data_IF_545468882068
#
_entry.id   IF_545468882068
#
_cell.length_a   1.000
_cell.length_b   1.000
_cell.length_c   1.000
_cell.angle_alpha   90.00
_cell.angle_beta   90.00
_cell.angle_gamma   90.00
#
_symmetry.space_group_name_H-M   'P 1'
#
loop_
_entity.id
_entity.type
_entity.pdbx_description
1 polymer ?
#
# COMPACT_ATOMS: atom_id res chain seq x y z
N UNK A 1 13.42 -43.23 -7.79
CA UNK A 1 14.19 -42.72 -8.61
C UNK A 1 13.31 -41.39 -8.87
N UNK A 2 13.19 -40.27 -8.25
CA UNK A 2 12.13 -39.37 -8.38
C UNK A 2 12.67 -38.39 -9.23
N UNK A 3 12.56 -38.07 -10.66
CA UNK A 3 11.73 -37.15 -11.47
C UNK A 3 13.21 -35.80 -11.32
N UNK A 4 13.73 -36.22 -11.41
CA UNK A 4 14.81 -34.95 -11.57
C UNK A 4 14.78 -33.30 -12.80
N UNK A 5 14.30 -34.86 -13.72
CA UNK A 5 13.68 -34.16 -15.29
C UNK A 5 12.83 -33.41 -14.74
N UNK A 6 11.41 -33.71 -13.97
CA UNK A 6 10.44 -33.47 -13.94
C UNK A 6 10.01 -31.77 -12.37
N UNK A 7 11.68 -31.83 -11.80
CA UNK A 7 11.68 -30.47 -10.87
C UNK A 7 12.22 -29.39 -11.77
N UNK A 8 12.94 -29.62 -13.21
CA UNK A 8 13.86 -28.51 -13.59
C UNK A 8 12.77 -28.24 -14.80
N UNK A 9 12.08 -29.25 -15.28
CA UNK A 9 10.85 -29.00 -16.31
C UNK A 9 9.85 -28.17 -15.81
N UNK A 10 9.66 -28.10 -14.10
CA UNK A 10 8.84 -27.02 -13.14
C UNK A 10 9.19 -25.60 -13.25
N UNK A 11 10.66 -25.62 -12.67
CA UNK A 11 11.54 -24.69 -12.77
C UNK A 11 10.86 -23.70 -13.71
N UNK A 12 11.41 -24.18 -14.93
CA UNK A 12 11.79 -23.80 -16.33
C UNK A 12 10.28 -23.07 -16.61
N UNK A 13 8.63 -23.92 -16.37
CA UNK A 13 7.44 -23.67 -16.24
C UNK A 13 7.26 -22.31 -15.16
N UNK A 14 8.00 -22.36 -14.33
CA UNK A 14 7.39 -21.28 -13.06
C UNK A 14 8.38 -20.03 -13.67
N UNK A 15 10.31 -20.03 -14.04
CA UNK A 15 10.79 -18.84 -14.09
C UNK A 15 9.86 -18.36 -15.82
N UNK A 16 9.31 -18.88 -16.84
CA UNK A 16 8.31 -18.45 -17.58
C UNK A 16 7.62 -17.33 -17.04
N UNK A 17 7.12 -17.59 -15.75
CA UNK A 17 5.62 -16.65 -15.89
C UNK A 17 6.13 -15.30 -14.96
N UNK A 18 5.78 -14.26 -15.36
CA UNK A 18 6.25 -12.87 -15.33
C UNK A 18 6.27 -12.73 -14.03
N UNK A 19 7.43 -11.92 -13.59
CA UNK A 19 7.35 -11.93 -11.75
C UNK A 19 7.55 -12.93 -10.82
N UNK A 20 7.84 -13.95 -11.32
CA UNK A 20 7.19 -15.38 -10.43
C UNK A 20 7.77 -14.99 -9.02
N UNK A 21 8.96 -14.10 -9.28
CA UNK A 21 9.20 -13.87 -6.96
C UNK A 21 8.70 -13.52 -6.46
N UNK A 22 7.97 -12.47 -6.94
CA UNK A 22 7.14 -11.57 -6.58
C UNK A 22 5.53 -12.07 -6.01
N UNK A 23 5.55 -13.41 -6.81
CA UNK A 23 3.76 -14.13 -7.14
C UNK A 23 3.95 -14.65 -5.83
N UNK A 24 2.45 -14.69 -5.13
CA UNK A 24 2.33 -15.82 -4.47
C UNK A 24 2.16 -16.93 -4.63
N UNK A 25 1.82 -18.22 -3.87
CA UNK A 25 1.98 -19.69 -4.48
C UNK A 25 0.40 -19.64 -5.22
N UNK A 26 -0.01 -18.92 -4.44
CA UNK A 26 -1.81 -18.83 -5.12
C UNK A 26 -1.48 -18.34 -6.80
N UNK A 27 -1.30 -17.10 -6.83
CA UNK A 27 -1.02 -16.54 -8.20
C UNK A 27 -0.42 -17.41 -9.06
N UNK A 28 0.94 -18.18 -8.75
CA UNK A 28 1.27 -19.08 -9.58
C UNK A 28 1.00 -20.09 -9.71
N UNK A 29 0.10 -21.41 -8.92
CA UNK A 29 -0.73 -21.95 -9.20
C UNK A 29 -1.59 -21.40 -10.10
N UNK A 30 -2.33 -20.34 -10.22
CA UNK A 30 -3.73 -19.91 -10.98
C UNK A 30 -2.44 -19.91 -12.51
N UNK A 31 -1.61 -18.94 -12.33
CA UNK A 31 -0.94 -18.90 -13.94
C UNK A 31 -0.70 -20.16 -14.87
N UNK A 32 -0.11 -21.00 -13.60
CA UNK A 32 -0.01 -22.75 -14.51
C UNK A 32 -1.42 -23.05 -14.91
N UNK A 33 -2.00 -23.25 -13.99
CA UNK A 33 -3.45 -23.95 -13.95
C UNK A 33 -3.36 -25.45 -13.29
N UNK A 34 -2.16 -25.91 -12.80
CA UNK A 34 -1.68 -27.03 -12.83
C UNK A 34 -1.95 -27.70 -11.55
N UNK A 35 -1.96 -27.12 -10.17
CA UNK A 35 -2.63 -27.24 -9.23
C UNK A 35 -2.87 -26.25 -7.95
N UNK A 36 -3.22 -27.01 -6.81
CA UNK A 36 -3.74 -26.14 -6.08
C UNK A 36 -2.54 -25.60 -5.56
N UNK A 37 -2.88 -24.31 -4.68
CA UNK A 37 -2.16 -23.41 -3.89
C UNK A 37 -1.16 -23.96 -2.84
N UNK A 38 -1.26 -25.08 -1.88
CA UNK A 38 -0.90 -25.81 -1.15
C UNK A 38 -0.28 -26.89 -1.60
N UNK A 39 0.07 -27.40 -2.84
CA UNK A 39 0.61 -27.84 -3.73
C UNK A 39 1.83 -26.95 -4.12
N UNK A 40 1.66 -25.62 -4.78
CA UNK A 40 2.27 -25.47 -5.10
C UNK A 40 3.36 -24.68 -4.22
N UNK A 41 3.10 -24.07 -2.72
CA UNK A 41 3.70 -23.75 -1.48
C UNK A 41 4.63 -24.65 -1.89
N UNK A 42 4.20 -26.10 -1.48
CA UNK A 42 5.04 -27.62 -1.41
C UNK A 42 6.18 -27.18 -2.34
N UNK A 43 6.12 -27.06 -4.00
CA UNK A 43 6.68 -27.47 -4.65
C UNK A 43 7.91 -25.88 -4.84
N UNK A 44 7.08 -24.78 -4.16
CA UNK A 44 8.39 -23.60 -4.71
C UNK A 44 9.28 -23.95 -3.60
N UNK A 45 9.20 -24.60 -2.35
CA UNK A 45 9.86 -24.99 -1.03
C UNK A 45 10.79 -25.90 -1.90
N UNK A 46 10.57 -26.91 -2.25
CA UNK A 46 11.92 -27.77 -2.57
C UNK A 46 12.39 -27.46 -3.70
N UNK A 47 11.56 -26.28 -4.79
CA UNK A 47 12.43 -26.22 -6.26
C UNK A 47 13.34 -25.36 -5.44
N UNK A 48 13.21 -24.08 -4.08
CA UNK A 48 14.23 -23.15 -3.51
C UNK A 48 15.21 -24.04 -2.74
N UNK A 49 15.03 -25.42 -2.19
CA UNK A 49 16.18 -26.05 -1.24
C UNK A 49 16.65 -26.77 -2.22
N UNK A 50 16.10 -27.00 -3.66
CA UNK A 50 17.33 -27.39 -4.58
C UNK A 50 18.19 -26.75 -5.75
N UNK A 51 17.97 -25.38 -5.38
CA UNK A 51 18.37 -23.92 -5.89
C UNK A 51 17.89 -23.98 -7.40
N UNK A 52 16.81 -24.71 -7.62
CA UNK A 52 16.60 -24.81 -9.28
C UNK A 52 15.55 -23.25 -9.42
N UNK A 53 15.63 -22.52 -8.15
CA UNK A 53 14.44 -21.11 -8.56
C UNK A 53 15.54 -20.40 -7.36
N UNK A 54 15.35 -18.96 -7.43
CA UNK A 54 15.73 -18.06 -6.85
C UNK A 54 14.97 -18.00 -5.37
N UNK A 55 14.96 -17.70 -3.79
CA UNK A 55 13.88 -17.79 -2.92
C UNK A 55 13.12 -16.17 -3.89
N UNK A 56 12.15 -16.13 -3.35
CA UNK A 56 10.92 -15.57 -2.89
C UNK A 56 11.47 -13.99 -2.87
N UNK A 57 11.27 -12.98 -4.00
CA UNK A 57 11.39 -11.89 -3.08
C UNK A 57 10.63 -10.98 -1.90
N UNK A 58 11.25 -10.42 -1.14
CA UNK A 58 10.37 -9.23 0.03
C UNK A 58 9.34 -8.72 -0.64
N UNK A 59 9.82 -8.14 -1.33
CA UNK A 59 8.40 -7.29 -2.30
C UNK A 59 7.89 -7.81 -2.90
N UNK A 60 6.58 -7.69 -2.08
CA UNK A 60 5.08 -8.50 -2.95
C UNK A 60 4.45 -8.50 -4.04
N UNK A 61 3.60 -9.13 -5.35
CA UNK A 61 3.63 -8.51 -6.62
C UNK A 61 2.56 -7.13 -6.52
N UNK A 62 2.22 -6.88 -5.30
CA UNK A 62 1.34 -5.53 -5.24
C UNK A 62 2.45 -4.20 -5.12
N UNK A 63 3.48 -4.67 -3.96
CA UNK A 63 4.47 -4.06 -3.97
C UNK A 63 5.61 -3.36 -5.26
N UNK A 64 5.64 -4.68 -6.01
CA UNK A 64 6.25 -4.57 -7.38
C UNK A 64 5.75 -3.76 -8.54
N UNK A 65 4.42 -3.16 -7.88
CA UNK A 65 3.54 -2.74 -9.19
C UNK A 65 3.66 -0.79 -8.44
N UNK A 66 3.87 -1.20 -7.34
CA UNK A 66 3.83 0.36 -6.67
C UNK A 66 5.44 0.82 -6.98
N UNK A 67 6.01 -0.22 -7.24
CA UNK A 67 7.58 0.41 -7.29
C UNK A 67 7.74 0.67 -8.42
N UNK A 68 7.00 -0.14 -9.53
CA UNK A 68 6.89 0.54 -10.95
C UNK A 68 6.28 1.93 -11.56
N UNK A 69 5.05 1.87 -10.67
CA UNK A 69 3.87 3.53 -10.45
C UNK A 69 5.16 4.51 -10.02
N UNK A 70 6.37 4.39 -8.77
CA UNK A 70 7.15 4.90 -8.60
C UNK A 70 8.16 5.26 -9.38
N UNK A 71 9.04 4.51 -10.24
CA UNK A 71 9.79 4.37 -11.06
C UNK A 71 9.22 5.72 -12.22
N UNK A 72 8.08 5.34 -12.80
CA UNK A 72 7.35 6.29 -13.56
C UNK A 72 7.37 7.74 -13.70
N UNK A 73 6.87 7.80 -12.06
CA UNK A 73 6.58 9.45 -11.09
C UNK A 73 7.79 10.01 -11.55
N UNK A 74 8.86 8.77 -11.30
CA UNK A 74 9.96 9.65 -11.16
C UNK A 74 11.12 10.24 -12.27
N UNK A 75 10.26 9.69 -13.29
CA UNK A 75 10.75 9.42 -14.53
C UNK A 75 9.94 10.85 -15.41
N UNK A 76 8.71 10.79 -14.39
CA UNK A 76 7.80 12.18 -14.98
C UNK A 76 8.05 13.87 -14.58
N UNK A 77 8.66 13.52 -13.55
CA UNK A 77 9.00 14.44 -12.27
C UNK A 77 10.16 15.00 -12.44
N UNK A 78 10.83 16.10 -12.70
CA UNK A 78 12.10 16.14 -12.86
C UNK A 78 12.73 17.05 -11.02
N UNK A 79 13.86 16.89 -10.73
CA UNK A 79 14.48 17.54 -9.61
C UNK A 79 13.65 16.60 -8.07
N UNK A 80 13.66 16.76 -6.90
CA UNK A 80 13.65 16.71 -5.90
C UNK A 80 11.90 16.21 -5.71
N UNK A 81 11.72 15.31 -5.50
CA UNK A 81 10.55 14.53 -5.68
C UNK A 81 10.00 14.14 -3.58
N UNK A 82 9.32 14.91 -3.18
CA UNK A 82 9.00 14.92 -1.56
C UNK A 82 8.06 13.56 -1.15
N UNK A 83 8.45 13.08 -0.43
CA UNK A 83 7.79 11.44 -0.28
C UNK A 83 6.09 11.32 0.11
N UNK A 84 5.83 13.21 0.74
CA UNK A 84 4.75 13.23 1.17
C UNK A 84 3.65 13.27 -0.35
N UNK A 85 4.23 13.82 -1.47
CA UNK A 85 3.55 13.84 -3.04
C UNK A 85 3.55 12.65 -3.22
N UNK A 86 4.92 12.08 -3.21
CA UNK A 86 4.85 10.62 -3.69
C UNK A 86 4.08 9.37 -3.07
N UNK A 87 3.39 9.42 -2.18
CA UNK A 87 2.69 9.13 -1.43
C UNK A 87 0.91 9.40 -1.55
N UNK A 88 0.43 10.58 -2.22
CA UNK A 88 -0.62 11.13 -2.18
C UNK A 88 -0.63 10.44 -3.97
N UNK A 89 -0.16 10.18 -4.34
CA UNK A 89 0.35 9.54 -5.74
C UNK A 89 0.16 8.45 -6.09
N UNK A 90 0.61 7.20 -5.05
CA UNK A 90 0.66 5.79 -4.81
C UNK A 90 -1.00 5.44 -4.33
N UNK A 91 -0.96 6.44 -3.23
CA UNK A 91 -2.25 5.21 -2.61
C UNK A 91 -3.61 6.56 -2.70
N UNK A 92 -3.28 7.70 -2.95
CA UNK A 92 -4.60 8.87 -3.30
C UNK A 92 -4.92 9.40 -2.10
N UNK A 93 -4.59 8.83 -0.77
CA UNK A 93 -4.25 9.42 0.61
C UNK A 93 -2.90 9.18 1.73
N UNK A 94 -2.63 10.61 1.96
CA UNK A 94 -1.37 10.78 2.52
C UNK A 94 -1.56 10.37 3.85
N UNK A 95 -1.42 8.92 4.50
CA UNK A 95 -0.82 8.73 5.93
C UNK A 95 0.34 7.59 6.12
N UNK A 96 0.64 7.17 4.95
CA UNK A 96 1.32 5.62 5.04
C UNK A 96 2.78 5.77 4.52
N UNK A 97 3.50 6.52 5.35
CA UNK A 97 5.07 7.03 4.96
C UNK A 97 6.01 6.00 5.24
N UNK A 98 5.90 4.91 6.35
CA UNK A 98 6.47 4.04 6.56
C UNK A 98 6.87 2.34 5.71
N UNK A 99 5.61 2.62 5.16
CA UNK A 99 5.62 1.63 4.58
C UNK A 99 6.22 2.09 2.87
N UNK A 100 6.19 2.88 2.47
CA UNK A 100 6.56 3.29 1.15
C UNK A 100 8.09 3.88 1.64
N UNK A 101 8.97 3.92 2.16
CA UNK A 101 10.28 4.21 3.16
C UNK A 101 10.77 2.91 3.00
N UNK A 102 10.10 1.80 3.46
CA UNK A 102 10.37 0.52 3.72
C UNK A 102 10.90 -0.24 2.03
N UNK A 103 9.63 0.16 0.78
CA UNK A 103 9.11 -0.56 0.26
C UNK A 103 10.59 -0.04 -1.02
N UNK A 104 10.40 1.19 -1.01
CA UNK A 104 11.84 2.10 -1.54
C UNK A 104 13.05 1.48 -1.41
N UNK A 105 13.01 1.43 -0.30
CA UNK A 105 14.44 0.74 0.84
C UNK A 105 14.61 -0.43 0.02
N UNK A 106 13.65 -1.72 0.24
CA UNK A 106 13.70 -2.87 -0.65
C UNK A 106 13.94 -3.28 -1.91
N UNK A 107 13.32 -2.36 -2.95
CA UNK A 107 13.44 -1.91 -4.39
C UNK A 107 15.05 -1.60 -4.41
N UNK A 108 15.73 -0.84 -3.77
CA UNK A 108 16.97 -0.64 -4.49
C UNK A 108 18.33 -1.08 -3.97
N UNK A 109 17.58 -2.52 -2.64
CA UNK A 109 18.25 -3.46 -2.14
C UNK A 109 18.31 -4.46 -2.93
N UNK A 110 16.96 -4.81 -4.10
CA UNK A 110 16.73 -6.22 -5.07
C UNK A 110 17.51 -5.49 -6.41
N UNK A 111 17.62 -4.14 -6.22
CA UNK A 111 18.10 -4.12 -7.87
C UNK A 111 17.44 -3.34 -9.02
N UNK A 112 16.50 -2.58 -8.42
CA UNK A 112 15.68 -1.37 -9.05
C UNK A 112 16.14 -0.15 -9.20
N UNK A 113 16.26 -0.03 -10.96
CA UNK A 113 16.29 1.19 -10.59
C UNK A 113 15.36 2.31 -10.36
N UNK A 114 16.00 2.77 -9.18
CA UNK A 114 15.42 4.04 -8.38
C UNK A 114 16.31 4.81 -8.00
N UNK A 115 15.53 6.09 -8.25
CA UNK A 115 16.97 7.17 -8.39
C UNK A 115 16.26 7.71 -6.48
N UNK A 116 16.40 7.10 -6.02
CA UNK A 116 16.19 7.52 -4.19
C UNK A 116 16.59 8.64 -3.79
N UNK A 117 17.92 8.55 -4.23
CA UNK A 117 18.82 10.43 -3.64
C UNK A 117 17.77 11.41 -4.35
N UNK A 118 17.05 11.39 -5.06
CA UNK A 118 16.15 12.64 -5.57
C UNK A 118 14.91 12.33 -4.72
N UNK A 119 14.56 10.91 -3.29
CA UNK A 119 13.38 11.22 -2.74
C UNK A 119 13.66 11.97 -1.18
N UNK A 120 13.09 13.56 -1.48
CA UNK A 120 12.83 13.76 -0.16
C UNK A 120 12.02 13.24 1.08
N UNK A 121 13.13 12.92 2.22
CA UNK A 121 12.02 12.95 3.39
C UNK A 121 11.12 14.28 4.02
N UNK A 122 12.10 15.70 3.54
CA UNK A 122 11.17 16.74 4.26
C UNK A 122 9.91 16.78 4.07
N UNK A 123 9.40 17.52 4.54
CA UNK A 123 8.50 18.25 5.02
C UNK A 123 7.34 19.05 3.62
N UNK A 124 6.28 18.89 2.70
CA UNK A 124 6.14 19.38 1.51
C UNK A 124 6.21 20.75 1.50
N UNK A 125 7.33 21.34 0.84
CA UNK A 125 7.24 22.98 0.96
C UNK A 125 5.91 23.48 0.48
N UNK A 126 5.39 24.83 1.58
CA UNK A 126 3.77 25.41 1.52
C UNK A 126 3.36 25.09 -0.11
N UNK A 127 4.24 25.89 -1.21
CA UNK A 127 3.99 26.18 -2.46
C UNK A 127 3.56 25.27 -3.23
N UNK A 128 4.27 24.63 -2.68
CA UNK A 128 3.54 22.16 -3.48
C UNK A 128 2.38 22.04 -2.93
N UNK A 129 2.22 22.51 -1.50
CA UNK A 129 0.37 21.60 -1.08
C UNK A 129 -0.38 22.08 -2.07
N UNK A 130 -1.40 20.95 -2.16
CA UNK A 130 -3.02 21.29 -2.71
C UNK A 130 -3.11 22.74 -2.09
N UNK A 131 -3.90 23.84 -2.12
CA UNK A 131 -4.93 24.39 -1.87
C UNK A 131 -5.78 23.68 -1.22
N UNK A 132 -6.50 24.01 -0.09
CA UNK A 132 -7.32 23.44 0.45
C UNK A 132 -8.87 23.90 -0.31
N UNK A 133 -9.15 23.28 -1.02
CA UNK A 133 -10.92 23.37 -1.71
C UNK A 133 -11.46 23.85 -0.41
N UNK A 134 -11.89 25.57 -0.64
CA UNK A 134 -12.75 26.08 0.24
C UNK A 134 -14.12 24.82 0.02
N UNK A 135 -14.38 24.45 1.65
CA UNK A 135 -15.69 23.89 1.77
C UNK A 135 -16.58 24.71 1.84
N UNK A 136 -17.36 25.08 1.14
CA UNK A 136 -18.68 25.82 0.99
C UNK A 136 -19.78 25.18 1.76
N UNK A 137 -20.18 25.74 2.62
CA UNK A 137 -21.33 24.61 3.52
C UNK A 137 -20.19 23.85 5.28
N UNK A 138 -19.19 24.69 5.61
CA UNK A 138 -18.24 24.54 6.95
C UNK A 138 -20.00 24.28 7.83
N UNK A 139 -19.71 23.15 8.76
CA UNK A 139 -20.45 23.91 10.42
C UNK A 139 -20.29 25.09 10.36
N UNK A 140 -20.72 26.16 10.83
CA UNK A 140 -20.87 27.39 11.73
C UNK A 140 -20.81 27.52 13.01
N UNK A 141 -19.76 27.32 13.72
CA UNK A 141 -20.24 27.68 15.52
C UNK A 141 -21.34 28.87 15.23
N UNK A 142 -22.73 28.60 15.53
CA UNK A 142 -23.62 29.44 16.10
C UNK A 142 -23.60 30.05 17.58
N UNK A 143 -24.08 31.12 17.81
CA UNK A 143 -23.91 31.32 18.68
C UNK A 143 -25.06 31.20 19.50
N UNK A 144 -25.34 30.80 20.99
CA UNK A 144 -26.51 29.99 21.45
C UNK A 144 -27.44 31.16 21.62
N UNK A 145 -27.51 32.12 21.00
CA UNK A 145 -29.21 33.12 20.37
C UNK A 145 -28.86 32.95 19.04
N UNK A 146 -28.52 32.22 18.40
CA UNK A 146 -28.77 31.40 16.87
C UNK A 146 -29.31 30.48 16.91
N UNK A 147 -29.09 29.67 18.30
CA UNK A 147 -29.76 28.16 18.45
C UNK A 147 -31.45 28.31 18.13
N UNK A 148 -31.22 27.60 16.96
CA UNK A 148 -33.46 26.97 17.13
C UNK A 148 -33.68 26.75 18.58
N UNK A 149 -34.59 27.61 18.81
CA UNK A 149 -35.11 27.40 20.06
C UNK A 149 -35.71 25.61 19.93
N UNK A 150 -36.31 25.14 19.75
CA UNK A 150 -36.97 23.73 19.54
C UNK A 150 -35.82 22.44 19.85
N UNK A 151 -34.63 22.77 18.67
CA UNK A 151 -33.18 22.09 18.98
C UNK A 151 -32.75 22.41 20.37
N UNK A 152 -32.97 23.72 21.10
CA UNK A 152 -31.84 23.96 22.57
C UNK A 152 -32.67 22.96 23.43
N UNK A 153 -34.58 23.17 23.00
CA UNK A 153 -35.41 22.53 24.22
C UNK A 153 -34.69 20.75 24.40
N UNK A 154 -35.05 20.43 23.03
CA UNK A 154 -34.71 18.70 23.03
C UNK A 154 -33.31 18.49 23.52
N UNK A 155 -32.50 19.36 23.09
CA UNK A 155 -31.13 18.90 23.86
C UNK A 155 -30.61 19.25 25.18
N UNK A 156 -31.59 19.97 25.51
CA UNK A 156 -31.31 20.30 27.27
C UNK A 156 -32.57 18.88 27.52
N UNK A 157 -33.91 18.61 27.17
CA UNK A 157 -34.56 17.42 27.60
C UNK A 157 -33.49 16.15 27.62
N UNK A 158 -33.03 16.23 26.55
CA UNK A 158 -31.95 14.72 26.60
C UNK A 158 -30.72 14.57 27.25
N UNK A 159 -30.32 16.03 27.99
CA UNK A 159 -29.22 16.24 28.84
C UNK A 159 -29.86 15.82 30.31
N UNK A 160 -31.02 16.44 30.30
CA UNK A 160 -32.31 15.75 31.67
C UNK A 160 -32.36 14.64 32.05
N UNK A 161 -32.88 13.93 30.84
CA UNK A 161 -32.90 12.69 30.66
C UNK A 161 -31.97 11.71 31.12
N UNK A 162 -30.55 12.13 30.36
CA UNK A 162 -29.51 11.18 30.72
C UNK A 162 -28.86 11.67 32.21
N UNK A 163 -29.09 13.23 32.44
CA UNK A 163 -28.07 13.36 33.73
C UNK A 163 -29.14 13.07 35.28
N UNK A 164 -30.14 12.77 34.86
CA UNK A 164 -31.14 12.31 35.90
C UNK A 164 -31.08 10.67 36.28
N UNK A 165 -30.57 10.22 35.53
CA UNK A 165 -30.10 8.78 35.75
C UNK A 165 -28.70 8.54 36.28
N UNK A 166 -28.29 9.43 36.70
CA UNK A 166 -27.14 9.33 37.63
C UNK A 166 -27.15 9.69 39.52
N UNK A 167 -28.13 10.93 39.20
CA UNK A 167 -28.22 11.01 40.63
C UNK A 167 -29.67 10.37 41.37
N UNK A 168 -30.00 9.25 40.87
CA UNK A 168 -31.36 8.25 41.87
C UNK A 168 -30.23 7.11 42.30
#
# INVERSE_FOLDING_TARGET
MTNKHSWEALAQKIKQVPDYRHKSAAMLAEALGECSERQMLRWIRTLTDKGLIEPRSLITYDGLLTVRRIQRYLAQHQGTVYLGLLAKEVYGAGNNYSWLRWLIQKAVAEGFELDASRISSETIPTKLRAERREVEGKPRFISWEEVDPEHLQRFVALHQFIGGRHAA
#
